data_IF_210913957992
#
_entry.id   IF_210913957992
#
_cell.length_a   1.000
_cell.length_b   1.000
_cell.length_c   1.000
_cell.angle_alpha   90.00
_cell.angle_beta   90.00
_cell.angle_gamma   90.00
#
_symmetry.space_group_name_H-M   'P 1'
#
loop_
_entity.id
_entity.type
_entity.pdbx_description
1 polymer ?
#
# COMPACT_ATOMS: atom_id res chain seq x y z
N UNK A 1 -15.21 23.27 5.85
CA UNK A 1 -13.78 22.49 6.36
C UNK A 1 -13.25 23.16 7.58
N UNK A 2 -13.59 22.61 9.02
CA UNK A 2 -12.78 22.82 9.81
C UNK A 2 -11.74 22.43 10.14
N UNK A 3 -11.13 23.78 10.47
CA UNK A 3 -9.38 23.40 10.19
C UNK A 3 -8.81 22.33 10.56
N UNK A 4 -8.10 20.94 10.76
CA UNK A 4 -8.01 19.90 10.84
C UNK A 4 -6.32 20.63 11.75
N UNK A 5 -6.11 20.00 12.75
CA UNK A 5 -4.94 20.18 13.38
C UNK A 5 -3.77 20.10 13.02
N UNK A 6 -2.25 20.93 12.54
CA UNK A 6 -1.45 20.75 12.20
C UNK A 6 -0.61 19.54 12.28
N UNK A 7 -0.72 18.35 11.89
CA UNK A 7 0.29 17.36 12.31
C UNK A 7 1.91 17.59 11.71
N UNK A 8 3.13 16.97 12.33
CA UNK A 8 4.57 17.04 11.40
C UNK A 8 4.61 14.97 11.82
N UNK A 9 4.77 14.82 10.70
CA UNK A 9 5.51 13.36 9.68
C UNK A 9 6.81 13.57 9.77
N UNK A 10 7.95 12.84 9.86
CA UNK A 10 9.19 12.75 9.87
C UNK A 10 9.40 11.67 9.01
N UNK A 11 9.81 11.54 7.47
CA UNK A 11 10.22 10.42 7.15
C UNK A 11 11.67 10.45 6.48
N UNK A 12 12.45 10.03 7.49
CA UNK A 12 13.83 9.39 7.32
C UNK A 12 14.22 8.12 6.30
N UNK A 13 14.96 8.66 5.14
CA UNK A 13 15.69 7.25 4.12
C UNK A 13 16.40 7.43 4.29
N UNK A 14 17.25 6.40 4.73
CA UNK A 14 19.05 5.50 5.37
C UNK A 14 19.30 4.74 4.00
N UNK A 15 20.30 5.16 3.04
CA UNK A 15 20.89 4.41 1.92
C UNK A 15 20.85 2.69 2.73
N UNK A 16 22.11 2.86 3.89
CA UNK A 16 22.72 1.74 4.03
C UNK A 16 21.79 1.17 5.27
N UNK A 17 20.76 1.40 5.16
CA UNK A 17 20.07 0.41 6.37
C UNK A 17 19.71 -0.99 5.93
N UNK A 18 19.42 -2.06 7.09
CA UNK A 18 19.33 -3.09 6.85
C UNK A 18 17.73 -3.46 8.32
N UNK A 19 16.79 -3.58 7.52
CA UNK A 19 16.21 -3.97 6.30
C UNK A 19 15.83 -1.92 5.34
N UNK A 20 15.73 -1.84 4.65
CA UNK A 20 15.69 -0.49 3.71
C UNK A 20 14.74 0.15 4.43
N UNK A 21 14.86 1.53 4.20
CA UNK A 21 13.80 2.38 4.72
C UNK A 21 13.16 3.22 3.98
N UNK A 22 13.23 2.77 2.78
CA UNK A 22 12.07 3.77 1.69
C UNK A 22 10.89 3.18 1.37
N UNK A 23 10.26 2.59 2.68
CA UNK A 23 8.69 2.10 2.57
C UNK A 23 8.36 3.35 4.03
N UNK A 24 7.69 3.92 3.95
CA UNK A 24 6.64 4.17 5.08
C UNK A 24 5.86 3.76 5.45
N UNK A 25 5.01 3.55 6.65
CA UNK A 25 3.90 3.51 6.69
C UNK A 25 3.24 4.15 7.82
N UNK A 26 1.93 4.72 7.18
CA UNK A 26 0.92 5.32 8.31
C UNK A 26 -0.46 4.43 8.73
N UNK A 27 -0.24 3.53 9.86
CA UNK A 27 -1.16 2.76 10.37
C UNK A 27 -2.17 3.32 11.39
N UNK A 28 -3.61 2.90 11.46
CA UNK A 28 -4.45 3.49 11.87
C UNK A 28 -5.71 3.14 11.80
N UNK A 29 -7.12 3.45 12.88
CA UNK A 29 -8.26 3.05 12.89
C UNK A 29 -8.56 3.33 10.87
N UNK A 30 -9.85 3.11 10.89
CA UNK A 30 -10.97 3.60 9.65
C UNK A 30 -11.28 4.98 9.86
N UNK A 31 -11.34 5.97 9.24
CA UNK A 31 -11.93 6.93 9.56
C UNK A 31 -11.01 8.45 10.03
N UNK A 32 -10.05 7.58 10.97
CA UNK A 32 -8.73 8.64 11.50
C UNK A 32 -7.67 9.44 10.93
N UNK A 33 -7.74 9.29 9.28
CA UNK A 33 -7.82 10.52 8.22
C UNK A 33 -6.36 10.30 7.55
N UNK A 34 -5.76 9.38 7.49
CA UNK A 34 -4.67 8.48 7.06
C UNK A 34 -4.99 8.88 5.09
N UNK A 35 -5.78 8.68 4.66
CA UNK A 35 -6.37 9.21 3.52
C UNK A 35 -6.54 10.50 3.02
N UNK A 36 -6.76 11.48 3.92
CA UNK A 36 -6.70 12.67 4.02
C UNK A 36 -5.46 13.50 3.94
N UNK A 37 -4.13 12.80 4.81
CA UNK A 37 -3.05 13.04 5.30
C UNK A 37 -2.30 12.51 3.54
N UNK A 38 -2.47 11.08 3.34
CA UNK A 38 -2.02 11.36 1.79
C UNK A 38 -2.09 11.98 0.58
N UNK A 39 -3.64 12.61 0.93
CA UNK A 39 -4.36 13.48 0.02
C UNK A 39 -3.88 14.95 0.20
N UNK A 40 -3.55 15.40 1.05
CA UNK A 40 -2.68 16.63 2.01
C UNK A 40 -1.59 16.37 1.03
N UNK A 41 -0.71 15.40 0.94
CA UNK A 41 0.68 15.46 0.36
C UNK A 41 0.47 15.25 -1.21
N UNK A 42 -0.38 14.50 -1.86
CA UNK A 42 -0.79 15.00 -3.26
C UNK A 42 -0.48 16.17 -3.46
N UNK A 43 -1.81 17.19 -3.10
CA UNK A 43 -1.70 18.50 -3.11
C UNK A 43 -0.35 19.27 -3.40
N UNK A 44 0.57 19.15 -2.17
CA UNK A 44 1.34 19.39 -1.96
C UNK A 44 2.58 19.44 -2.56
N UNK A 45 2.59 18.37 -3.26
CA UNK A 45 3.28 18.52 -4.85
C UNK A 45 2.90 18.78 -6.06
N UNK A 46 1.35 18.51 -6.06
CA UNK A 46 0.74 19.25 -7.66
C UNK A 46 0.24 20.49 -7.60
N UNK A 47 -0.17 21.16 -6.64
CA UNK A 47 -0.40 22.24 -6.34
C UNK A 47 0.33 23.57 -5.92
N UNK A 48 1.04 24.23 -6.71
CA UNK A 48 1.75 24.97 -5.44
C UNK A 48 1.12 26.58 -5.29
N UNK A 49 0.35 26.83 -5.43
CA UNK A 49 -0.74 27.09 -4.03
C UNK A 49 -1.52 26.44 -3.22
N UNK A 50 -1.13 25.70 -2.83
CA UNK A 50 -1.55 24.78 -1.83
C UNK A 50 -1.48 25.47 -0.62
N UNK A 51 -2.30 25.19 0.31
CA UNK A 51 -2.25 26.01 2.17
C UNK A 51 -2.36 24.63 2.96
N UNK A 52 -2.43 23.64 2.58
CA UNK A 52 -2.88 22.29 3.49
C UNK A 52 -2.24 21.72 4.13
N UNK A 53 -0.74 21.28 3.43
CA UNK A 53 0.78 20.61 3.63
C UNK A 53 1.68 20.96 2.92
N UNK A 54 2.77 20.77 3.14
CA UNK A 54 4.01 21.02 3.08
C UNK A 54 5.27 20.12 2.48
N UNK A 55 5.94 19.77 2.05
CA UNK A 55 7.32 18.88 2.63
C UNK A 55 8.13 20.09 2.89
N UNK A 56 9.30 19.44 3.77
CA UNK A 56 9.97 20.55 4.21
C UNK A 56 11.34 19.19 4.50
N UNK A 57 12.48 19.89 4.20
CA UNK A 57 13.60 19.25 4.27
C UNK A 57 14.38 19.80 5.51
N UNK A 58 14.41 18.26 6.68
CA UNK A 58 15.53 18.73 8.07
C UNK A 58 16.82 18.29 7.86
N UNK A 59 17.26 18.29 6.46
CA UNK A 59 19.01 17.15 6.47
C UNK A 59 19.69 19.27 6.37
N UNK A 60 19.02 20.09 6.36
CA UNK A 60 19.78 21.08 6.31
C UNK A 60 19.59 21.86 7.85
N UNK A 61 20.76 22.66 8.01
CA UNK A 61 21.06 23.48 9.55
C UNK A 61 19.94 24.55 9.83
N UNK A 62 18.73 24.89 8.55
CA UNK A 62 17.62 25.57 8.50
C UNK A 62 16.74 24.71 7.85
N UNK A 63 15.34 24.55 8.26
CA UNK A 63 14.09 23.40 7.38
C UNK A 63 14.20 24.55 6.40
N UNK A 64 14.12 24.04 5.17
CA UNK A 64 13.95 24.47 3.88
C UNK A 64 12.14 24.11 3.58
N UNK A 65 11.29 24.71 2.91
CA UNK A 65 10.47 24.01 2.14
C UNK A 65 11.22 23.26 0.97
N UNK A 66 10.94 21.77 0.46
CA UNK A 66 11.32 21.30 -0.88
C UNK A 66 10.41 22.32 -1.83
N UNK A 67 11.58 22.51 -3.05
CA UNK A 67 11.20 22.75 -4.39
C UNK A 67 10.08 21.55 -5.13
N UNK A 68 9.35 22.55 -6.08
CA UNK A 68 8.14 21.48 -6.84
C UNK A 68 9.30 20.47 -7.62
N UNK A 69 10.22 20.89 -8.27
CA UNK A 69 11.15 19.45 -8.61
C UNK A 69 11.80 18.98 -7.88
N UNK A 70 11.68 18.54 -6.27
CA UNK A 70 12.15 17.98 -5.75
C UNK A 70 12.53 16.60 -5.77
N UNK A 71 10.64 16.24 -5.91
CA UNK A 71 10.26 14.90 -6.96
C UNK A 71 10.30 14.41 -8.12
N UNK A 72 11.12 13.97 -8.93
CA UNK A 72 11.37 13.91 -10.02
C UNK A 72 9.31 13.19 -11.18
N UNK A 73 8.89 12.78 -9.98
CA UNK A 73 7.21 11.91 -10.64
C UNK A 73 7.07 11.82 -9.37
N UNK A 74 5.78 12.10 -8.71
CA UNK A 74 4.30 11.84 -7.91
C UNK A 74 3.50 10.61 -8.43
N UNK A 75 3.19 9.15 -8.15
CA UNK A 75 2.53 8.04 -8.21
C UNK A 75 1.90 8.14 -7.00
N UNK A 76 0.21 8.44 -7.15
CA UNK A 76 -0.75 7.60 -6.61
C UNK A 76 -1.74 6.85 -6.63
N UNK A 77 -1.78 5.88 -5.85
CA UNK A 77 -1.85 4.49 -6.08
C UNK A 77 -3.43 4.30 -5.03
N UNK A 78 -4.62 4.41 -5.67
CA UNK A 78 -5.76 4.10 -4.72
C UNK A 78 -7.08 3.02 -5.39
N UNK A 79 -6.95 1.99 -4.78
CA UNK A 79 -7.88 1.24 -5.22
C UNK A 79 -9.61 1.07 -4.39
N UNK A 80 -9.60 2.01 -3.78
CA UNK A 80 -10.78 2.04 -2.63
C UNK A 80 -11.91 2.58 -4.06
N UNK A 81 -12.91 2.06 -4.37
CA UNK A 81 -14.18 2.72 -4.41
C UNK A 81 -14.85 3.95 -3.91
N UNK A 82 -14.76 3.76 -2.43
CA UNK A 82 -15.37 4.51 -1.83
C UNK A 82 -14.86 5.38 -1.20
N UNK A 83 -13.17 6.11 -1.76
CA UNK A 83 -12.58 6.81 -1.71
C UNK A 83 -13.02 8.33 -1.74
N UNK A 84 -13.14 9.25 -1.30
CA UNK A 84 -14.24 10.78 -1.35
C UNK A 84 -13.27 11.70 -1.87
N UNK A 85 -12.05 11.67 -2.02
CA UNK A 85 -10.79 12.53 -3.11
C UNK A 85 -11.12 12.06 -4.47
N UNK A 86 -11.31 12.62 -5.58
CA UNK A 86 -10.97 12.69 -6.73
C UNK A 86 -9.35 13.02 -7.34
N UNK A 87 -8.67 12.14 -8.01
CA UNK A 87 -7.19 12.39 -8.15
C UNK A 87 -7.02 13.57 -9.36
N UNK A 88 -6.06 14.28 -9.05
CA UNK A 88 -5.60 14.87 -9.86
C UNK A 88 -5.52 14.33 -11.20
N UNK A 89 -6.03 15.56 -12.40
CA UNK A 89 -5.29 15.04 -13.93
C UNK A 89 -4.05 14.90 -14.09
N UNK A 90 -3.30 13.89 -14.98
CA UNK A 90 -2.13 13.29 -14.70
C UNK A 90 -1.14 14.38 -15.82
N UNK A 91 -0.14 14.29 -15.11
CA UNK A 91 0.73 15.84 -15.71
C UNK A 91 1.96 14.67 -16.17
N UNK A 92 2.06 14.58 -17.43
CA UNK A 92 3.64 13.75 -17.31
C UNK A 92 4.39 14.40 -18.06
N UNK A 93 4.54 15.93 -18.25
CA UNK A 93 5.63 17.41 -18.71
C UNK A 93 6.49 17.58 -17.68
N UNK A 94 7.85 16.93 -17.38
CA UNK A 94 8.78 17.39 -16.23
C UNK A 94 9.17 18.84 -16.62
N UNK A 95 8.67 19.34 -17.73
CA UNK A 95 8.94 21.10 -17.90
C UNK A 95 7.81 22.01 -16.71
N UNK A 96 6.88 21.23 -16.41
CA UNK A 96 5.96 21.95 -15.21
C UNK A 96 5.92 21.30 -13.85
N UNK A 97 6.79 21.22 -13.71
CA UNK A 97 6.87 20.72 -12.26
C UNK A 97 7.16 18.99 -12.27
N UNK A 98 6.63 18.18 -10.94
CA UNK A 98 7.23 16.91 -10.71
C UNK A 98 6.09 16.38 -11.52
N UNK A 99 6.62 15.55 -12.50
CA UNK A 99 5.09 14.47 -13.48
C UNK A 99 4.31 13.69 -11.95
N UNK A 100 2.78 13.67 -12.51
CA UNK A 100 1.86 12.75 -11.23
C UNK A 100 1.22 12.18 -12.35
N UNK A 101 0.83 10.83 -12.01
CA UNK A 101 0.31 9.52 -12.07
C UNK A 101 -0.33 8.95 -11.38
N UNK A 102 -1.74 8.43 -11.39
CA UNK A 102 -2.55 7.55 -10.64
C UNK A 102 -2.68 6.42 -11.55
N UNK A 103 -2.61 5.23 -10.66
CA UNK A 103 -3.37 4.22 -10.30
C UNK A 103 -4.27 3.85 -9.33
N UNK A 104 -5.15 3.50 -10.23
CA UNK A 104 -6.43 2.71 -9.50
C UNK A 104 -7.79 3.30 -10.28
N UNK A 105 -8.72 2.34 -9.93
CA UNK A 105 -10.24 2.48 -10.15
C UNK A 105 -11.23 3.22 -10.38
N UNK A 106 -10.63 4.65 -10.24
CA UNK A 106 -11.44 6.00 -10.48
C UNK A 106 -11.49 6.64 -11.96
N UNK A 107 -12.53 6.18 -12.60
CA UNK A 107 -12.47 7.11 -14.31
C UNK A 107 -12.07 8.74 -13.44
N UNK A 108 -11.28 9.09 -14.21
CA UNK A 108 -11.03 10.33 -14.48
C UNK A 108 -11.87 11.17 -15.49
N UNK A 109 -12.45 10.64 -16.82
CA UNK A 109 -12.94 10.93 -17.36
C UNK A 109 -14.59 11.50 -17.27
N UNK A 110 -14.95 10.70 -16.60
CA UNK A 110 -16.20 10.33 -15.90
C UNK A 110 -16.56 10.09 -14.65
N UNK A 111 -16.81 11.62 -14.16
CA UNK A 111 -16.72 11.95 -12.49
C UNK A 111 -17.25 10.61 -11.98
N UNK A 112 -17.58 10.55 -10.55
CA UNK A 112 -18.33 9.33 -9.85
C UNK A 112 -18.64 8.24 -10.25
N UNK A 113 -17.51 7.75 -11.67
CA UNK A 113 -17.64 6.25 -12.05
C UNK A 113 -16.27 5.72 -11.87
N UNK A 114 -16.58 4.23 -12.05
CA UNK A 114 -15.20 3.42 -11.91
C UNK A 114 -14.71 3.26 -13.29
N UNK A 115 -13.38 2.50 -13.10
CA UNK A 115 -13.08 2.09 -14.58
C UNK A 115 -13.49 0.62 -15.11
N UNK A 116 -13.84 0.32 -15.82
CA UNK A 116 -14.16 -0.74 -16.33
C UNK A 116 -13.22 -1.71 -16.35
N UNK A 117 -13.51 -3.65 -16.26
CA UNK A 117 -12.08 -4.28 -16.50
C UNK A 117 -11.44 -4.42 -17.73
N UNK A 118 -12.46 -3.92 -19.00
CA UNK A 118 -11.84 -3.53 -20.49
C UNK A 118 -10.56 -2.42 -20.41
N UNK A 119 -11.17 -1.24 -19.52
CA UNK A 119 -10.73 0.19 -19.58
C UNK A 119 -9.11 0.07 -18.61
N UNK A 120 -9.23 -1.34 -17.31
CA UNK A 120 -8.13 -1.14 -16.66
C UNK A 120 -7.25 -2.39 -17.98
N UNK A 121 -7.40 -3.47 -18.71
CA UNK A 121 -6.77 -3.66 -19.30
C UNK A 121 -6.22 -3.38 -20.23
N UNK A 122 -6.50 -2.35 -20.95
CA UNK A 122 -5.96 -1.64 -22.25
C UNK A 122 -5.09 -0.80 -21.60
N UNK A 123 -5.68 0.40 -20.36
CA UNK A 123 -4.45 0.50 -19.49
C UNK A 123 -2.97 0.34 -19.13
N UNK A 124 -2.95 -1.04 -18.59
CA UNK A 124 -2.11 -2.19 -18.49
C UNK A 124 -1.26 -2.38 -20.12
N UNK A 125 -1.79 -2.61 -20.87
CA UNK A 125 -1.11 -3.31 -22.38
C UNK A 125 -0.70 -1.78 -22.45
N UNK A 126 -0.62 -1.22 -22.45
CA UNK A 126 -0.34 0.41 -22.95
C UNK A 126 1.08 0.60 -22.31
N UNK A 127 0.73 0.59 -20.67
CA UNK A 127 2.36 0.45 -20.04
C UNK A 127 3.06 -0.32 -19.89
N UNK A 128 2.59 -1.53 -20.09
CA UNK A 128 3.42 -3.19 -20.69
C UNK A 128 4.31 -3.04 -22.18
N UNK A 129 3.69 -2.45 -23.04
CA UNK A 129 4.51 -1.97 -24.59
C UNK A 129 5.57 -0.82 -23.57
N UNK A 130 5.42 0.00 -23.09
CA UNK A 130 5.75 1.11 -22.48
C UNK A 130 7.28 0.72 -22.36
N UNK A 131 7.16 -0.65 -21.40
CA UNK A 131 7.96 -0.85 -20.30
C UNK A 131 9.04 -1.54 -21.49
N UNK A 132 8.51 -1.85 -22.65
CA UNK A 132 9.21 -3.35 -23.57
C UNK A 132 10.19 -2.62 -24.58
N UNK A 133 9.70 -1.28 -24.58
CA UNK A 133 10.46 -0.52 -25.75
C UNK A 133 11.29 0.49 -25.31
N UNK A 134 11.77 0.10 -23.98
CA UNK A 134 12.70 0.72 -22.67
C UNK A 134 13.60 -0.16 -22.33
N UNK A 135 14.59 -0.32 -22.98
CA UNK A 135 15.78 -1.20 -22.55
C UNK A 135 15.69 -1.29 -21.02
N UNK A 136 15.73 -0.43 -20.00
CA UNK A 136 16.08 0.00 -18.90
C UNK A 136 14.22 -0.25 -18.09
N UNK A 137 13.33 0.13 -18.03
CA UNK A 137 12.67 -0.26 -18.03
C UNK A 137 11.95 -1.49 -18.01
N UNK A 138 12.34 -2.56 -19.45
CA UNK A 138 12.63 -3.60 -19.26
C UNK A 138 13.20 -4.92 -18.29
N UNK A 139 14.48 -4.33 -18.27
CA UNK A 139 15.01 -5.04 -16.63
C UNK A 139 14.47 -4.95 -15.56
N UNK A 140 13.91 -3.52 -15.14
CA UNK A 140 12.81 -3.21 -14.17
C UNK A 140 11.72 -4.12 -14.35
N UNK A 141 10.89 -4.06 -15.12
CA UNK A 141 9.86 -4.97 -15.24
C UNK A 141 10.07 -6.91 -14.90
N UNK A 142 11.25 -6.87 -16.17
CA UNK A 142 11.58 -8.21 -15.26
C UNK A 142 11.61 -8.66 -14.23
N UNK A 143 12.47 -7.83 -13.20
CA UNK A 143 12.88 -8.18 -12.17
C UNK A 143 11.47 -7.74 -11.09
N UNK A 144 11.12 -6.64 -11.25
CA UNK A 144 9.81 -7.10 -10.48
C UNK A 144 8.73 -8.32 -10.74
N UNK A 145 8.94 -8.97 -12.20
CA UNK A 145 8.02 -10.20 -12.23
C UNK A 145 8.82 -11.18 -11.78
N UNK A 146 9.86 -11.52 -11.41
CA UNK A 146 10.86 -12.21 -11.07
C UNK A 146 10.33 -12.55 -9.43
N UNK A 147 10.21 -11.71 -8.68
CA UNK A 147 10.22 -10.97 -7.20
C UNK A 147 8.87 -11.57 -6.56
N UNK A 148 7.75 -11.05 -7.66
CA UNK A 148 6.51 -11.46 -7.51
C UNK A 148 6.28 -12.56 -7.62
N UNK A 149 7.07 -13.54 -8.23
CA UNK A 149 6.61 -14.72 -8.56
C UNK A 149 7.35 -15.75 -7.10
N UNK A 150 7.63 -15.09 -6.45
CA UNK A 150 8.22 -16.04 -4.94
C UNK A 150 6.68 -15.88 -4.83
N UNK A 151 4.92 -15.48 -4.79
CA UNK A 151 3.97 -16.20 -5.20
C UNK A 151 3.67 -17.35 -6.32
N UNK A 152 3.31 -18.15 -5.47
CA UNK A 152 2.91 -19.58 -6.39
C UNK A 152 2.22 -19.08 -7.51
N UNK A 153 0.80 -18.57 -7.92
CA UNK A 153 -0.13 -18.41 -8.87
C UNK A 153 0.72 -17.08 -9.53
N UNK A 154 1.53 -16.40 -8.70
CA UNK A 154 2.48 -15.59 -10.17
C UNK A 154 3.05 -16.39 -11.54
N UNK A 155 3.97 -16.97 -10.24
CA UNK A 155 5.13 -17.85 -11.45
C UNK A 155 3.83 -18.64 -11.99
N UNK A 156 3.19 -19.31 -11.66
CA UNK A 156 2.04 -20.33 -12.65
C UNK A 156 1.54 -20.08 -13.43
N UNK A 157 1.53 -18.58 -13.88
CA UNK A 157 0.92 -17.90 -15.18
C UNK A 157 1.35 -17.74 -16.34
N UNK A 158 3.39 -17.44 -16.10
CA UNK A 158 4.45 -17.17 -17.22
C UNK A 158 4.67 -15.94 -17.44
N UNK A 159 4.03 -14.99 -16.43
CA UNK A 159 4.38 -13.65 -16.92
C UNK A 159 4.98 -13.34 -17.68
N UNK A 160 6.23 -14.02 -17.26
CA UNK A 160 7.56 -13.81 -18.97
C UNK A 160 7.80 -14.11 -19.59
N UNK A 161 6.93 -14.61 -20.36
CA UNK A 161 6.40 -14.67 -22.00
C UNK A 161 6.13 -13.85 -22.81
N UNK A 162 5.07 -12.76 -22.03
CA UNK A 162 4.27 -11.68 -22.64
C UNK A 162 5.88 -11.01 -23.17
N UNK A 163 6.97 -10.97 -23.05
CA UNK A 163 8.01 -10.22 -23.74
C UNK A 163 8.23 -11.31 -24.94
N UNK A 164 8.05 -12.04 -24.98
CA UNK A 164 8.19 -13.37 -26.11
C UNK A 164 7.39 -12.49 -27.36
N UNK A 165 6.06 -12.91 -26.56
CA UNK A 165 5.12 -12.53 -27.40
C UNK A 165 4.85 -11.47 -28.30
N UNK A 166 5.43 -10.39 -27.26
CA UNK A 166 5.48 -8.66 -27.85
C UNK A 166 6.78 -8.71 -28.66
N UNK A 167 7.92 -9.33 -29.08
CA UNK A 167 8.47 -9.11 -29.81
C UNK A 167 7.95 -10.27 -31.07
N UNK A 168 7.44 -11.46 -30.99
CA UNK A 168 6.93 -12.16 -32.28
C UNK A 168 5.88 -11.35 -33.11
N UNK A 169 5.28 -10.43 -32.36
CA UNK A 169 3.99 -9.61 -32.72
C UNK A 169 4.70 -8.83 -33.58
N UNK A 170 5.84 -7.76 -33.00
CA UNK A 170 6.47 -6.50 -33.31
C UNK A 170 7.41 -7.24 -34.73
N UNK A 171 8.05 -8.46 -35.25
CA UNK A 171 8.76 -9.06 -36.49
C UNK A 171 7.52 -9.23 -37.44
N UNK A 172 6.59 -10.11 -36.83
CA UNK A 172 5.37 -10.01 -37.97
C UNK A 172 4.53 -9.57 -38.76
N UNK A 173 4.49 -8.28 -38.06
CA UNK A 173 3.93 -6.86 -38.64
C UNK A 173 4.54 -6.18 -38.85
N UNK A 174 5.77 -6.06 -38.89
CA UNK A 174 6.77 -5.01 -39.48
C UNK A 174 5.94 -3.80 -39.00
N UNK A 175 5.39 -3.27 -38.02
CA UNK A 175 4.84 -2.02 -37.90
C UNK A 175 5.96 -0.80 -37.38
N UNK A 176 5.88 -0.06 -37.72
CA UNK A 176 7.13 0.99 -37.56
C UNK A 176 6.61 2.00 -36.17
N UNK A 177 5.21 1.66 -36.19
CA UNK A 177 4.19 2.48 -34.95
C UNK A 177 3.48 0.71 -33.99
N UNK A 178 4.49 0.45 -33.35
CA UNK A 178 4.15 -0.09 -32.28
C UNK A 178 3.59 0.62 -31.40
N UNK A 179 2.99 1.81 -31.10
CA UNK A 179 2.11 2.56 -30.32
C UNK A 179 0.86 3.21 -31.03
N UNK A 180 0.17 2.16 -31.85
CA UNK A 180 -0.84 2.22 -32.78
C UNK A 180 -1.77 1.41 -31.63
N UNK A 181 -3.26 1.80 -31.59
CA UNK A 181 -4.20 1.49 -31.08
C UNK A 181 -4.49 -0.39 -31.55
N UNK A 182 -3.95 -0.08 -32.91
CA UNK A 182 -4.41 -1.78 -33.81
C UNK A 182 -3.59 -2.35 -32.66
N UNK A 183 -2.10 -2.52 -32.81
CA UNK A 183 -1.32 -3.32 -32.55
C UNK A 183 -1.35 -3.83 -30.68
N UNK A 184 -1.82 -2.46 -29.95
CA UNK A 184 -2.39 -2.68 -28.53
C UNK A 184 -3.47 -3.76 -28.04
N UNK A 185 -4.52 -3.23 -29.46
CA UNK A 185 -5.59 -4.62 -29.61
C UNK A 185 -5.38 -6.21 -29.72
N UNK A 186 -4.12 -5.92 -30.38
CA UNK A 186 -3.71 -7.34 -31.01
C UNK A 186 -2.93 -8.22 -29.53
N UNK A 187 -2.06 -7.05 -29.32
CA UNK A 187 -1.07 -7.68 -28.54
C UNK A 187 -2.53 -8.02 -27.03
N UNK A 188 -2.82 -7.25 -26.88
CA UNK A 188 -4.47 -7.66 -25.54
C UNK A 188 -4.93 -8.71 -25.66
N UNK A 189 -5.24 -9.45 -27.05
CA UNK A 189 -6.01 -10.15 -27.63
C UNK A 189 -4.76 -11.77 -27.62
N UNK A 190 -3.59 -11.37 -28.18
CA UNK A 190 -3.00 -12.43 -27.66
C UNK A 190 -2.74 -13.07 -25.96
N UNK A 191 -2.24 -11.82 -25.55
CA UNK A 191 -2.17 -11.66 -24.13
C UNK A 191 -3.65 -12.02 -22.80
N UNK A 192 -4.32 -12.53 -23.57
CA UNK A 192 -5.67 -12.59 -22.21
C UNK A 192 -5.91 -13.72 -21.95
N UNK A 193 -5.52 -14.72 -22.19
CA UNK A 193 -5.25 -16.21 -21.59
C UNK A 193 -4.57 -16.24 -20.42
N UNK A 194 -3.72 -15.54 -20.23
CA UNK A 194 -2.54 -14.68 -18.84
C UNK A 194 -3.19 -14.27 -18.09
N UNK A 195 -3.96 -12.89 -18.63
CA UNK A 195 -4.85 -11.99 -17.69
C UNK A 195 -5.90 -12.44 -17.25
N UNK A 196 -6.68 -13.64 -17.64
CA UNK A 196 -7.74 -14.33 -17.05
C UNK A 196 -7.81 -15.50 -16.63
N UNK A 197 -5.86 -15.54 -16.30
CA UNK A 197 -5.88 -17.01 -15.40
C UNK A 197 -5.24 -16.13 -14.31
N UNK A 198 -4.81 -15.02 -13.78
CA UNK A 198 -5.20 -13.96 -12.60
C UNK A 198 -6.18 -14.13 -11.62
N UNK A 199 -5.97 -13.95 -10.77
CA UNK A 199 -7.17 -13.64 -9.17
C UNK A 199 -6.91 -11.73 -9.43
N UNK A 200 -8.40 -11.63 -9.01
CA UNK A 200 -8.46 -9.83 -9.01
C UNK A 200 -7.15 -9.48 -8.56
N UNK A 201 -6.89 -10.00 -7.18
CA UNK A 201 -5.51 -9.26 -6.48
C UNK A 201 -4.44 -8.91 -7.41
N UNK A 202 -4.23 -10.58 -8.08
CA UNK A 202 -2.89 -10.86 -8.51
C UNK A 202 -3.18 -9.98 -10.39
N UNK A 203 -4.33 -9.48 -10.23
CA UNK A 203 -4.34 -8.61 -11.66
C UNK A 203 -4.44 -7.21 -11.38
N UNK A 204 -3.93 -6.91 -10.16
CA UNK A 204 -4.33 -5.43 -9.23
C UNK A 204 -2.46 -5.33 -9.30
N UNK A 205 -1.87 -6.19 -8.33
CA UNK A 205 -0.44 -5.88 -8.18
C UNK A 205 0.41 -6.21 -9.49
N UNK A 206 0.10 -6.95 -10.66
CA UNK A 206 0.61 -6.71 -12.03
C UNK A 206 0.20 -5.64 -12.68
N UNK A 207 -0.87 -4.72 -12.76
CA UNK A 207 -1.27 -3.69 -13.41
C UNK A 207 -0.28 -2.34 -12.83
N UNK A 208 -0.72 -2.78 -11.10
CA UNK A 208 -0.10 -1.57 -10.60
C UNK A 208 1.82 -1.31 -10.86
N UNK A 209 2.10 -2.30 -10.65
CA UNK A 209 3.87 -2.84 -11.05
C UNK A 209 4.12 -2.30 -12.47
N UNK A 210 3.54 -2.57 -12.99
CA UNK A 210 3.71 -2.69 -14.55
C UNK A 210 3.64 -0.52 -14.84
N UNK A 211 2.91 -0.18 -14.64
CA UNK A 211 2.09 1.35 -14.60
C UNK A 211 3.64 1.87 -13.22
N UNK A 212 3.68 1.49 -12.63
CA UNK A 212 5.16 2.13 -11.72
C UNK A 212 6.00 2.37 -12.82
N UNK A 213 6.83 0.79 -12.93
CA UNK A 213 7.94 0.28 -13.43
C UNK A 213 8.12 1.58 -15.27
N UNK A 214 6.95 1.57 -16.17
CA UNK A 214 6.58 2.58 -16.88
C UNK A 214 7.13 3.66 -16.52
N UNK A 215 6.57 4.35 -15.46
CA UNK A 215 6.63 6.18 -14.95
C UNK A 215 7.47 6.22 -14.08
N UNK A 216 7.88 5.04 -13.45
CA UNK A 216 8.88 5.52 -12.70
C UNK A 216 10.52 6.38 -12.78
N UNK A 217 11.04 7.23 -11.85
CA UNK A 217 12.14 7.88 -12.05
C UNK A 217 12.78 8.04 -11.00
N UNK A 218 14.19 8.55 -11.47
CA UNK A 218 14.88 8.66 -9.96
C UNK A 218 13.93 9.74 -9.29
N UNK A 219 14.48 9.68 -8.06
CA UNK A 219 13.62 10.57 -7.00
C UNK A 219 12.36 10.41 -6.90
N UNK A 220 11.33 9.29 -7.41
CA UNK A 220 10.22 9.14 -7.36
C UNK A 220 9.37 8.81 -5.85
N UNK A 221 8.30 9.53 -5.88
CA UNK A 221 7.49 9.52 -4.50
C UNK A 221 6.40 9.01 -4.89
N UNK A 222 6.26 7.51 -4.06
CA UNK A 222 4.90 7.02 -4.57
C UNK A 222 3.49 7.05 -3.21
N UNK A 223 2.22 6.87 -3.33
CA UNK A 223 1.80 7.63 -2.40
C UNK A 223 0.76 5.94 -2.69
N UNK A 224 0.53 5.56 -1.69
CA UNK A 224 -0.27 3.92 -1.80
C UNK A 224 -1.46 4.40 -0.93
N UNK A 225 -3.02 3.75 -0.86
CA UNK A 225 -3.60 3.94 0.18
C UNK A 225 -4.46 2.24 -0.16
N UNK A 226 -4.54 1.98 1.14
CA UNK A 226 -5.20 0.89 1.58
C UNK A 226 -4.98 -0.36 0.40
N UNK A 227 -3.59 -0.76 0.21
CA UNK A 227 -3.47 -2.28 -1.04
C UNK A 227 -4.01 -3.32 -0.08
N UNK A 228 -4.05 -3.68 0.86
CA UNK A 228 -4.39 -4.58 1.88
C UNK A 228 -6.00 -4.71 1.38
N UNK A 229 -6.94 -3.42 0.82
CA UNK A 229 -8.14 -4.28 0.78
C UNK A 229 -8.75 -5.35 -0.53
N UNK A 230 -7.83 -5.11 -1.01
CA UNK A 230 -7.53 -6.53 -2.60
C UNK A 230 -6.79 -7.42 -2.29
N UNK A 231 -5.83 -7.19 -1.53
CA UNK A 231 -4.77 -8.71 -1.50
C UNK A 231 -4.44 -9.13 -0.09
N UNK A 232 -4.17 -10.38 -0.14
CA UNK A 232 -4.20 -11.24 0.94
C UNK A 232 -2.60 -11.47 1.36
N UNK A 233 -2.30 -11.81 2.51
CA UNK A 233 -1.04 -11.48 3.45
C UNK A 233 -0.05 -11.48 2.48
N UNK A 234 0.59 -12.65 1.92
CA UNK A 234 1.40 -13.06 1.18
C UNK A 234 1.51 -12.31 -0.41
N UNK A 235 0.67 -11.83 -0.79
CA UNK A 235 0.68 -10.96 -1.91
C UNK A 235 1.04 -9.86 -1.39
N UNK A 236 0.33 -9.41 -0.77
CA UNK A 236 0.57 -7.79 0.04
C UNK A 236 1.88 -7.66 0.33
N UNK A 237 3.09 -8.69 0.71
CA UNK A 237 4.14 -8.43 1.30
C UNK A 237 4.90 -8.91 -0.04
N UNK A 238 4.42 -9.86 -0.91
CA UNK A 238 5.35 -9.68 -2.28
C UNK A 238 5.49 -8.62 -3.13
N UNK A 239 4.50 -7.57 -3.08
CA UNK A 239 4.57 -6.19 -3.63
C UNK A 239 5.14 -5.14 -2.81
N UNK A 240 4.59 -5.02 -1.67
CA UNK A 240 5.76 -3.71 -0.96
C UNK A 240 7.36 -4.59 -0.59
N UNK A 241 7.57 -5.93 -0.93
CA UNK A 241 8.95 -6.30 -1.28
C UNK A 241 9.41 -5.63 -2.92
N UNK A 242 8.71 -5.78 -3.91
CA UNK A 242 8.87 -5.76 -4.95
C UNK A 242 9.32 -4.02 -5.37
N UNK A 243 8.00 -2.98 -4.54
CA UNK A 243 8.47 -2.07 -4.46
C UNK A 243 9.51 -1.33 -3.89
N UNK A 244 9.86 -1.67 -2.78
CA UNK A 244 10.80 -1.65 -1.97
C UNK A 244 12.31 -1.39 -2.50
N UNK A 245 12.30 -2.53 -3.37
CA UNK A 245 13.48 -2.89 -4.49
C UNK A 245 13.54 -1.41 -5.82
N UNK A 246 12.54 -1.85 -6.40
CA UNK A 246 12.22 -1.05 -7.10
C UNK A 246 12.32 0.67 -6.82
N UNK A 247 12.15 1.16 -6.03
CA UNK A 247 12.09 2.37 -5.45
C UNK A 247 13.75 2.21 -4.72
N UNK A 248 14.59 1.89 -4.52
CA UNK A 248 15.87 1.15 -3.37
C UNK A 248 16.92 1.91 -4.76
N UNK A 249 16.74 1.33 -6.08
CA UNK A 249 17.99 1.51 -7.21
C UNK A 249 17.67 2.90 -8.04
N UNK A 250 16.30 3.81 -7.42
CA UNK A 250 16.40 4.97 -8.15
C UNK A 250 16.03 5.96 -7.00
N UNK A 251 16.45 5.50 -5.79
CA UNK A 251 16.22 6.87 -5.14
C UNK A 251 14.90 7.16 -4.52
N UNK A 252 14.33 6.45 -4.42
CA UNK A 252 12.49 6.43 -4.45
C UNK A 252 12.11 5.93 -3.07
N UNK A 253 10.92 7.16 -2.54
CA UNK A 253 10.02 6.74 -1.52
C UNK A 253 9.14 6.36 -1.84
N UNK A 254 8.40 5.15 -0.94
CA UNK A 254 6.56 4.96 -0.49
C UNK A 254 6.36 5.18 0.41
N UNK A 255 4.86 6.00 0.82
CA UNK A 255 4.06 6.38 2.05
C UNK A 255 2.80 5.55 1.59
N UNK A 256 2.79 4.71 2.17
CA UNK A 256 1.60 3.45 2.11
C UNK A 256 0.83 3.90 3.30
N UNK A 257 -0.44 4.21 3.46
CA UNK A 257 -1.54 4.44 4.28
C UNK A 257 -2.32 2.88 4.14
N UNK A 258 -2.31 2.55 5.92
CA UNK A 258 -2.87 0.88 5.86
C UNK A 258 -3.58 1.01 7.14
N UNK A 259 -4.67 0.13 7.07
CA UNK A 259 -5.19 -0.87 8.37
C UNK A 259 -4.57 -1.76 9.08
N UNK A 260 -3.72 -2.58 7.69
CA UNK A 260 -3.12 -3.81 8.02
C UNK A 260 -1.89 -4.23 9.01
N UNK A 261 -2.12 -4.41 9.90
CA UNK A 261 -0.81 -5.08 10.91
C UNK A 261 0.34 -5.83 9.76
N UNK A 262 -0.05 -6.97 8.69
CA UNK A 262 1.03 -7.52 8.04
C UNK A 262 1.54 -6.74 7.22
N UNK A 263 1.08 -5.62 6.81
CA UNK A 263 2.18 -4.45 6.05
C UNK A 263 3.04 -4.21 7.15
N UNK A 264 3.41 -3.99 8.01
CA UNK A 264 4.11 -3.75 9.48
C UNK A 264 5.13 -4.81 9.16
N UNK A 265 4.70 -5.81 9.47
CA UNK A 265 5.93 -6.61 9.14
C UNK A 265 7.32 -6.58 7.88
N UNK A 266 7.13 -5.84 6.93
CA UNK A 266 7.84 -5.83 6.07
C UNK A 266 8.44 -4.19 6.26
N UNK A 267 8.06 -3.31 7.54
CA UNK A 267 8.71 -2.33 7.52
C UNK A 267 8.93 -1.91 9.02
N UNK A 268 10.46 -2.08 9.65
CA UNK A 268 11.01 -1.30 10.56
C UNK A 268 10.69 0.15 11.05
N UNK A 269 10.08 -0.19 12.30
CA UNK A 269 9.54 0.86 13.39
C UNK A 269 9.59 2.37 13.30
N UNK A 270 10.93 2.23 12.88
CA UNK A 270 11.11 3.84 12.75
C UNK A 270 10.41 4.69 10.95
N UNK A 271 10.04 3.45 10.48
CA UNK A 271 9.43 4.27 9.33
C UNK A 271 7.79 4.08 9.51
N UNK A 272 7.39 3.36 10.36
CA UNK A 272 5.23 3.51 10.63
C UNK A 272 5.52 4.71 11.55
N UNK A 273 4.07 5.27 11.31
CA UNK A 273 3.21 6.31 11.81
C UNK A 273 2.22 5.53 12.78
N UNK A 274 1.96 5.59 13.72
CA UNK A 274 -0.05 5.06 14.16
C UNK A 274 -0.28 6.68 14.08
N UNK A 275 -1.52 6.79 13.39
CA UNK A 275 -1.88 7.48 13.78
C UNK A 275 -3.82 7.38 14.75
N UNK A 276 -4.10 8.38 15.42
CA UNK A 276 -5.01 8.18 16.06
C UNK A 276 -5.98 9.78 15.85
N UNK A 277 -6.80 9.84 16.23
CA UNK A 277 -7.72 10.90 16.04
C UNK A 277 -8.38 10.87 17.34
N UNK A 278 -8.28 11.96 18.42
CA UNK A 278 -8.97 12.81 19.49
C UNK A 278 -10.09 13.57 19.61
N UNK A 279 -11.11 13.24 19.32
CA UNK A 279 -12.36 13.99 18.42
C UNK A 279 -11.70 15.03 17.69
N UNK A 280 -11.11 16.24 17.25
CA UNK A 280 -10.41 16.82 15.92
C UNK A 280 -9.35 17.16 16.17
N UNK A 281 -8.19 16.35 16.94
CA UNK A 281 -6.57 16.58 16.87
C UNK A 281 -6.43 15.19 16.56
N UNK A 282 -5.64 15.29 15.70
CA UNK A 282 -4.67 14.11 15.29
C UNK A 282 -3.61 14.03 16.11
N UNK A 283 -2.81 12.88 16.21
CA UNK A 283 -2.05 12.39 16.99
C UNK A 283 -1.06 11.40 16.36
N UNK A 284 0.24 11.67 15.84
CA UNK A 284 1.12 10.47 15.45
C UNK A 284 1.79 9.85 16.38
N UNK A 285 2.15 8.74 16.14
CA UNK A 285 3.17 8.85 16.88
C UNK A 285 3.90 7.29 16.55
N UNK A 286 5.33 7.11 17.25
CA UNK A 286 6.07 5.83 16.78
C UNK A 286 5.22 4.19 17.56
N UNK A 287 5.47 3.50 16.78
CA UNK A 287 5.20 2.09 17.80
C UNK A 287 6.47 2.18 18.79
N UNK A 288 5.74 1.55 19.88
CA UNK A 288 6.79 1.11 20.92
C UNK A 288 7.51 -0.17 20.93
N UNK A 289 7.24 -0.81 20.14
CA UNK A 289 8.34 -2.22 19.63
C UNK A 289 8.67 -2.26 18.58
N UNK A 290 9.94 -2.85 18.20
CA UNK A 290 10.06 -3.30 16.62
C UNK A 290 8.78 -3.97 15.53
N UNK A 291 8.85 -3.34 14.17
CA UNK A 291 7.55 -4.05 13.98
C UNK A 291 7.99 -4.92 12.53
N UNK A 292 9.28 -4.90 12.35
CA UNK A 292 9.65 -6.14 11.19
C UNK A 292 10.20 -7.10 11.82
N UNK A 293 9.29 -7.87 10.56
CA UNK A 293 9.27 -9.81 11.11
C UNK A 293 8.63 -9.68 13.04
N UNK A 294 7.66 -9.17 13.16
CA UNK A 294 7.40 -9.24 14.62
C UNK A 294 5.84 -10.10 14.07
N UNK A 295 5.44 -10.84 15.22
CA UNK A 295 3.82 -11.31 14.89
C UNK A 295 2.46 -10.27 15.02
N UNK A 296 2.01 -10.62 13.92
CA UNK A 296 0.68 -10.13 13.41
C UNK A 296 0.00 -9.67 14.94
N UNK A 297 -0.22 -10.96 15.62
CA UNK A 297 -1.09 -10.32 16.81
C UNK A 297 -0.70 -9.36 17.70
N UNK A 298 0.84 -9.74 17.91
CA UNK A 298 1.51 -8.29 18.53
C UNK A 298 1.01 -6.84 17.85
N UNK A 299 1.63 -6.63 16.47
CA UNK A 299 1.33 -5.99 15.97
C UNK A 299 -0.27 -5.26 15.90
N UNK A 300 -1.21 -6.23 16.05
CA UNK A 300 -2.57 -6.08 16.12
C UNK A 300 -2.70 -5.36 17.63
N UNK A 301 -2.51 -5.95 18.40
CA UNK A 301 -2.50 -5.27 19.73
C UNK A 301 -1.51 -3.89 19.81
N UNK A 302 -0.73 -3.98 19.60
CA UNK A 302 -0.08 -2.49 19.37
C UNK A 302 -0.24 -1.52 18.95
N UNK A 303 -1.15 -1.83 17.63
CA UNK A 303 -1.80 -0.92 16.82
C UNK A 303 -3.34 -0.55 17.82
N UNK A 304 -3.98 -1.49 17.46
CA UNK A 304 -5.64 -1.36 17.66
C UNK A 304 -5.61 -1.28 19.47
N UNK A 305 -4.97 -1.84 20.17
CA UNK A 305 -4.88 -2.34 21.53
C UNK A 305 -6.06 -2.10 22.18
N UNK A 306 -6.52 -1.16 22.78
CA UNK A 306 -8.30 -1.54 23.44
C UNK A 306 -9.65 -1.90 22.90
N UNK A 307 -9.22 -1.50 21.62
CA UNK A 307 -10.44 -2.38 20.62
C UNK A 307 -10.40 -4.03 20.76
N UNK A 308 -9.22 -4.31 20.58
CA UNK A 308 -9.15 -5.94 20.48
C UNK A 308 -9.21 -6.40 21.93
N UNK A 309 -9.31 -5.54 22.96
CA UNK A 309 -9.91 -5.85 24.18
C UNK A 309 -11.29 -6.12 24.47
N UNK A 310 -11.68 -5.14 23.84
CA UNK A 310 -13.37 -4.68 23.61
C UNK A 310 -14.22 -5.34 22.84
N UNK A 311 -13.56 -5.95 22.20
CA UNK A 311 -14.39 -6.68 20.56
C UNK A 311 -14.15 -7.69 20.60
N UNK A 312 -15.29 -8.63 20.18
CA UNK A 312 -15.81 -9.97 19.54
C UNK A 312 -15.01 -10.92 20.71
N UNK A 313 -14.07 -11.88 20.32
CA UNK A 313 -14.17 -12.70 21.61
C UNK A 313 -13.58 -12.49 22.76
N UNK A 314 -12.94 -11.80 23.17
CA UNK A 314 -12.25 -10.87 24.14
C UNK A 314 -13.55 -10.04 25.38
N UNK A 315 -14.78 -9.97 24.39
CA UNK A 315 -15.83 -8.97 25.04
C UNK A 315 -16.51 -10.13 26.05
N UNK A 316 -16.61 -11.44 24.79
CA UNK A 316 -17.40 -12.35 25.44
C UNK A 316 -16.86 -13.33 26.35
N UNK A 317 -15.49 -13.12 26.70
CA UNK A 317 -14.23 -13.51 27.61
C UNK A 317 -14.82 -13.22 28.85
N UNK A 318 -14.55 -11.46 28.72
CA UNK A 318 -15.23 -10.64 29.97
C UNK A 318 -15.84 -11.03 30.70
N UNK A 319 -16.94 -10.62 30.05
CA UNK A 319 -18.50 -11.49 30.37
C UNK A 319 -18.64 -12.63 30.74
N UNK A 320 -18.04 -13.67 30.68
CA UNK A 320 -17.92 -14.58 31.34
C UNK A 320 -17.14 -15.06 32.09
N UNK A 321 -16.38 -14.25 32.65
CA UNK A 321 -15.14 -13.68 33.48
C UNK A 321 -16.25 -13.19 34.59
N UNK A 322 -16.70 -11.90 34.43
CA UNK A 322 -17.54 -10.80 35.42
C UNK A 322 -18.66 -11.62 35.79
N UNK A 323 -18.89 -12.91 35.20
CA UNK A 323 -20.63 -13.99 35.95
C UNK A 323 -19.63 -14.67 37.25
N UNK A 324 -18.55 -14.42 37.52
CA UNK A 324 -18.05 -15.27 38.84
C UNK A 324 -17.64 -16.63 38.72
N UNK A 325 -17.67 -17.12 37.46
CA UNK A 325 -17.49 -18.50 36.82
C UNK A 325 -16.02 -18.94 36.69
N UNK A 326 -15.70 -20.64 37.31
CA UNK A 326 -14.51 -20.80 37.13
C UNK A 326 -13.76 -20.65 35.64
N UNK A 327 -12.52 -21.22 35.32
CA UNK A 327 -11.91 -21.63 34.41
C UNK A 327 -12.23 -22.61 33.55
N UNK A 328 -12.30 -23.82 34.47
CA UNK A 328 -13.14 -25.09 33.85
C UNK A 328 -14.59 -24.92 33.60
N UNK A 329 -15.20 -24.05 34.49
CA UNK A 329 -16.75 -23.93 34.02
C UNK A 329 -17.49 -23.46 32.71
N UNK A 330 -16.09 -22.08 32.19
CA UNK A 330 -15.94 -21.20 30.65
C UNK A 330 -15.87 -22.69 29.83
N UNK A 331 -14.56 -23.22 30.27
CA UNK A 331 -14.37 -24.00 28.96
C UNK A 331 -15.45 -25.13 28.52
N UNK A 332 -15.90 -25.57 29.82
CA UNK A 332 -16.86 -26.45 29.14
C UNK A 332 -17.98 -26.45 28.19
N UNK A 333 -18.77 -24.47 28.84
CA UNK A 333 -19.64 -23.97 28.33
C UNK A 333 -19.92 -23.61 26.79
N UNK A 334 -18.09 -23.34 26.85
CA UNK A 334 -17.12 -23.45 25.28
C UNK A 334 -17.46 -24.37 24.23
N UNK A 335 -17.40 -25.51 24.76
CA UNK A 335 -17.60 -27.20 24.51
C UNK A 335 -16.14 -27.41 24.17
N UNK A 336 -15.14 -26.65 24.78
CA UNK A 336 -13.61 -26.85 24.56
C UNK A 336 -13.21 -26.24 23.18
N UNK A 337 -14.64 -25.23 22.63
CA UNK A 337 -14.03 -24.99 21.26
C UNK A 337 -13.18 -23.20 21.42
N UNK A 338 -12.15 -23.36 22.51
CA UNK A 338 -11.17 -21.79 22.78
C UNK A 338 -10.44 -22.25 21.61
N UNK A 339 -9.96 -21.39 21.23
CA UNK A 339 -8.19 -21.55 21.02
C UNK A 339 -7.04 -20.87 22.09
N UNK A 340 -6.19 -21.45 21.43
CA UNK A 340 -4.57 -21.75 22.68
C UNK A 340 -4.95 -19.96 23.04
N UNK A 341 -4.65 -18.55 22.11
CA UNK A 341 -4.88 -17.59 22.79
C UNK A 341 -5.90 -16.86 24.05
N UNK A 342 -6.85 -17.45 23.15
CA UNK A 342 -8.66 -17.11 24.15
C UNK A 342 -8.70 -17.66 25.48
N UNK A 343 -7.85 -18.98 25.03
CA UNK A 343 -7.40 -20.20 26.61
C UNK A 343 -6.76 -19.19 27.65
N UNK A 344 -5.37 -18.97 27.07
CA UNK A 344 -4.33 -17.46 27.44
C UNK A 344 -4.72 -16.44 28.44
N UNK A 345 -5.99 -16.01 27.66
CA UNK A 345 -6.71 -14.53 27.81
C UNK A 345 -7.26 -15.05 29.09
N UNK A 346 -8.22 -15.86 28.69
CA UNK A 346 -9.28 -16.31 29.83
C UNK A 346 -8.71 -16.37 31.03
N UNK A 347 -7.66 -17.55 31.27
CA UNK A 347 -6.36 -17.54 32.60
C UNK A 347 -5.97 -16.61 32.93
N UNK A 348 -5.82 -15.24 32.19
CA UNK A 348 -5.24 -14.27 32.73
C UNK A 348 -6.18 -13.23 33.41
N UNK A 349 -7.27 -13.06 32.65
CA UNK A 349 -9.06 -12.22 33.20
C UNK A 349 -9.01 -13.06 34.65
N UNK A 350 -9.47 -14.18 34.62
CA UNK A 350 -9.65 -15.04 35.59
C UNK A 350 -8.72 -14.93 37.00
N UNK A 351 -7.56 -14.77 36.66
CA UNK A 351 -6.49 -14.49 38.24
C UNK A 351 -6.47 -13.29 38.23
N UNK A 352 -7.18 -12.30 37.89
CA UNK A 352 -6.78 -10.88 37.81
C UNK A 352 -8.16 -10.31 38.65
N UNK A 353 -9.43 -10.97 37.93
CA UNK A 353 -9.93 -10.96 38.55
C UNK A 353 -10.02 -11.21 40.51
N UNK A 354 -9.71 -12.80 40.39
CA UNK A 354 -9.59 -13.46 41.84
C UNK A 354 -8.24 -12.84 42.72
N UNK A 355 -7.62 -12.16 42.34
CA UNK A 355 -6.60 -11.32 43.12
C UNK A 355 -7.16 -10.20 43.45
N UNK A 356 -8.35 -8.96 42.91
CA UNK A 356 -8.82 -8.19 43.53
C UNK A 356 -8.24 -6.96 42.72
N UNK A 357 -7.28 -7.23 41.88
CA UNK A 357 -6.89 -5.89 41.18
C UNK A 357 -7.74 -5.65 40.38
N UNK A 358 -8.56 -4.23 40.64
CA UNK A 358 -8.60 -3.57 40.32
C UNK A 358 -8.55 -2.92 38.44
N UNK A 359 -9.46 -2.90 37.17
CA UNK A 359 -9.11 -2.72 36.27
C UNK A 359 -8.42 -1.22 36.00
#
# INVERSE_FOLDING_TARGET
CEAMASIRLDFDVIESSTPSTNIHALIGRNGCGKTTILNGMIQAVTNPDNTIGKFIDTGYRLEREIESDYFSSLISVSFSAFDPFDPPEEQPDPSKGACYFYVGLKNREKKDSLRTIPELRADFVRHLVDCFRKKDKLVLWREAIRKLGTDENFESVGLIDLEEIYKQLREINKLEQVDSTEFRNLFLSEIESYLTSLSSGHSIVLFTITKIVSVIEEKTLVLIDEPESHLHPPLLSAFVRTLSELLFDLNGVAIIATHSPVLLQEVPKSCVWKINRVGDTLKPYRPEIETFGEDVGVLTREVFGLEVVTSGYHGLMSKAVDSGRTYEDIIIDYENKLGLEARSILKAMIIHRDKGLSK
#
